data_IF_333805901150
#
_entry.id   IF_333805901150
#
_cell.length_a   1.000
_cell.length_b   1.000
_cell.length_c   1.000
_cell.angle_alpha   90.00
_cell.angle_beta   90.00
_cell.angle_gamma   90.00
#
_symmetry.space_group_name_H-M   'P 1'
#
loop_
_entity.id
_entity.type
_entity.pdbx_description
1 polymer ?
#
# COMPACT_ATOMS: atom_id res chain seq x y z
N UNK A 1 9.39 8.68 7.04
CA UNK A 1 8.73 7.47 5.77
C UNK A 1 9.23 7.69 4.21
N UNK A 2 9.90 6.84 3.66
CA UNK A 2 10.29 6.76 2.58
C UNK A 2 9.16 6.69 1.49
N UNK A 3 9.07 7.43 0.33
CA UNK A 3 8.02 7.45 -0.94
C UNK A 3 8.73 6.39 -1.73
N UNK A 4 7.95 5.32 -2.13
CA UNK A 4 8.56 4.17 -2.70
C UNK A 4 8.09 4.31 -4.04
N UNK A 5 6.39 4.96 -4.10
CA UNK A 5 5.97 5.37 -5.95
C UNK A 5 4.86 6.36 -5.50
N UNK A 6 4.34 6.88 -7.22
CA UNK A 6 3.37 7.66 -6.71
C UNK A 6 2.09 6.92 -7.72
N UNK A 7 1.07 6.96 -7.24
CA UNK A 7 -0.13 6.03 -7.60
C UNK A 7 -0.96 6.55 -8.42
N UNK A 8 -1.47 7.22 -9.64
CA UNK A 8 -2.38 8.02 -10.20
C UNK A 8 -3.75 7.49 -9.88
N UNK A 9 -4.44 7.74 -9.16
CA UNK A 9 -5.82 6.64 -8.74
C UNK A 9 -6.69 7.14 -10.24
N UNK A 10 -7.24 5.98 -10.49
CA UNK A 10 -8.39 5.63 -11.13
C UNK A 10 -9.48 6.43 -10.55
N UNK A 11 -10.60 7.04 -10.70
CA UNK A 11 -12.00 6.80 -10.38
C UNK A 11 -12.92 6.19 -10.99
N UNK A 12 -13.37 5.47 -10.41
CA UNK A 12 -14.57 4.65 -11.18
C UNK A 12 -15.67 4.28 -9.67
N UNK A 13 -16.94 4.71 -10.32
CA UNK A 13 -18.04 4.64 -9.48
C UNK A 13 -17.85 4.86 -8.36
N UNK A 14 -17.52 6.07 -7.55
CA UNK A 14 -17.18 6.52 -5.95
C UNK A 14 -15.95 5.53 -5.51
N UNK A 15 -15.67 4.80 -5.97
CA UNK A 15 -15.05 4.13 -5.73
C UNK A 15 -13.71 4.02 -6.09
N UNK A 16 -12.00 4.04 -5.54
CA UNK A 16 -10.92 4.41 -5.79
C UNK A 16 -10.49 2.57 -5.73
N UNK A 17 -9.85 2.89 -6.71
CA UNK A 17 -8.77 1.15 -7.56
C UNK A 17 -7.72 1.49 -6.82
N UNK A 18 -7.11 0.42 -6.65
CA UNK A 18 -5.40 0.41 -6.40
C UNK A 18 -5.26 -1.04 -6.50
N UNK A 19 -4.46 -1.13 -7.39
CA UNK A 19 -3.73 -2.15 -7.93
C UNK A 19 -2.14 -2.22 -7.54
N UNK A 20 -2.10 -3.36 -7.13
CA UNK A 20 -0.62 -3.76 -6.33
C UNK A 20 -0.12 -5.00 -7.05
N UNK A 21 1.17 -4.49 -7.35
CA UNK A 21 2.13 -5.80 -8.10
C UNK A 21 1.76 -7.31 -7.19
N UNK A 22 2.12 -8.27 -7.38
CA UNK A 22 2.29 -9.60 -6.70
C UNK A 22 3.61 -9.61 -6.19
N UNK A 23 4.49 -9.04 -6.55
CA UNK A 23 5.59 -9.24 -5.74
C UNK A 23 5.89 -7.96 -4.85
N UNK A 24 5.28 -7.32 -4.95
CA UNK A 24 4.87 -6.15 -3.39
C UNK A 24 3.96 -7.29 -2.37
N UNK A 25 2.75 -7.89 -2.55
CA UNK A 25 2.36 -8.49 -1.92
C UNK A 25 3.30 -9.58 -1.18
N UNK A 26 4.00 -10.24 -2.33
CA UNK A 26 4.96 -11.55 -1.63
C UNK A 26 6.03 -10.99 -0.84
N UNK A 27 5.82 -9.29 -0.10
CA UNK A 27 6.78 -8.82 0.69
C UNK A 27 6.38 -9.05 2.40
N UNK A 28 4.87 -9.56 2.20
CA UNK A 28 4.21 -10.04 3.88
C UNK A 28 4.01 -11.67 3.87
N UNK A 29 4.24 -12.00 4.85
CA UNK A 29 4.33 -13.63 5.41
C UNK A 29 2.83 -14.15 4.97
N UNK A 30 1.60 -12.97 5.24
CA UNK A 30 0.14 -13.31 4.48
C UNK A 30 -0.18 -12.25 3.69
N UNK A 31 -1.59 -12.66 3.33
CA UNK A 31 -2.32 -11.37 2.92
C UNK A 31 -2.23 -10.30 3.81
N UNK A 32 -1.73 -9.09 3.04
CA UNK A 32 -1.51 -7.80 4.04
C UNK A 32 -2.93 -7.46 4.32
N UNK A 33 -3.75 -6.92 5.50
CA UNK A 33 -4.91 -6.16 5.78
C UNK A 33 -4.47 -4.75 5.89
N UNK A 34 -5.26 -3.86 5.29
CA UNK A 34 -4.98 -2.48 5.52
C UNK A 34 -6.30 -1.75 6.49
N UNK A 35 -5.61 -0.85 6.95
CA UNK A 35 -6.22 0.18 7.28
C UNK A 35 -6.21 1.44 7.22
N UNK A 36 -7.30 1.75 6.58
CA UNK A 36 -7.60 3.14 5.49
C UNK A 36 -8.09 4.77 6.35
N UNK A 37 -7.67 5.85 6.16
CA UNK A 37 -7.01 6.98 6.68
C UNK A 37 -6.86 8.13 5.90
N UNK A 38 -7.86 8.91 5.99
CA UNK A 38 -7.25 10.40 5.33
C UNK A 38 -6.86 11.70 6.76
N UNK A 39 -5.61 11.94 6.11
CA UNK A 39 -5.48 12.72 7.23
C UNK A 39 -5.89 14.52 6.91
N UNK A 40 -5.30 14.73 8.07
CA UNK A 40 -6.02 17.03 7.78
C UNK A 40 -5.45 17.27 6.32
N UNK A 41 -4.39 16.86 5.92
CA UNK A 41 -4.32 17.55 4.13
C UNK A 41 -5.00 16.55 3.38
N UNK A 42 -5.80 15.94 3.36
CA UNK A 42 -6.80 15.32 2.15
C UNK A 42 -5.93 14.14 1.84
N UNK A 43 -4.95 13.49 2.53
CA UNK A 43 -3.90 12.36 2.13
C UNK A 43 -4.74 11.15 2.42
N UNK A 44 -4.98 10.51 1.86
CA UNK A 44 -5.50 8.97 1.97
C UNK A 44 -4.12 8.31 2.35
N UNK A 45 -3.90 7.31 3.52
CA UNK A 45 -2.60 6.42 3.90
C UNK A 45 -3.43 5.40 3.95
N UNK A 46 -2.48 3.90 3.69
CA UNK A 46 -2.86 2.67 3.64
C UNK A 46 -2.09 2.18 4.87
N UNK A 47 -1.81 1.82 5.93
CA UNK A 47 -0.96 1.24 7.00
C UNK A 47 -1.96 -0.35 7.22
N UNK A 48 -0.57 -1.05 6.95
CA UNK A 48 -0.76 -2.78 6.98
C UNK A 48 -0.54 -2.94 8.20
N UNK A 49 -1.76 -3.77 8.72
CA UNK A 49 -1.00 -4.42 10.14
C UNK A 49 -0.39 -5.41 10.04
N UNK A 50 0.05 -5.81 9.16
CA UNK A 50 1.15 -7.01 9.13
C UNK A 50 2.37 -6.20 8.94
N UNK A 51 3.36 -6.35 9.63
CA UNK A 51 5.05 -5.99 9.19
C UNK A 51 5.84 -6.86 8.28
N UNK A 52 6.03 -6.28 7.24
CA UNK A 52 7.12 -6.44 6.08
C UNK A 52 8.03 -7.25 6.23
N UNK A 53 8.26 -8.80 6.17
CA UNK A 53 8.96 -9.33 6.77
C UNK A 53 10.31 -10.23 5.17
N UNK A 54 9.90 -9.87 4.56
CA UNK A 54 10.88 -9.85 3.53
C UNK A 54 11.67 -8.51 2.88
N UNK A 55 12.23 -7.44 3.81
CA UNK A 55 13.01 -6.58 3.11
C UNK A 55 14.10 -7.35 2.68
N UNK A 56 14.24 -6.81 0.79
CA UNK A 56 15.15 -7.53 0.23
C UNK A 56 16.80 -7.04 0.86
N UNK A 57 17.20 -7.99 1.46
CA UNK A 57 18.61 -8.15 1.68
C UNK A 57 19.11 -8.88 0.62
N UNK A 58 19.99 -8.21 -0.62
CA UNK A 58 20.65 -8.59 -1.62
C UNK A 58 20.88 -8.13 -2.77
N UNK A 59 21.67 -7.50 -2.39
CA UNK A 59 22.89 -6.64 -3.16
C UNK A 59 22.62 -5.40 -4.30
#
# INVERSE_FOLDING_TARGET
>A
MRKFASIKPFYFDDSILFSITKNWINQFNSMPEFDVFIDSKNKMHLISKQKVTKSGGGL
#
